data_IF_894389455334
#
_entry.id   IF_894389455334
#
_cell.length_a   1.000
_cell.length_b   1.000
_cell.length_c   1.000
_cell.angle_alpha   90.00
_cell.angle_beta   90.00
_cell.angle_gamma   90.00
#
_symmetry.space_group_name_H-M   'P 1'
#
loop_
_entity.id
_entity.type
_entity.pdbx_description
1 polymer ?
#
# COMPACT_ATOMS: atom_id res chain seq x y z
N UNK A 1 -19.77 -3.87 0.56
CA UNK A 1 -18.34 -3.56 0.56
C UNK A 1 -17.57 -4.55 0.83
N UNK A 2 -16.88 -5.30 0.25
CA UNK A 2 -15.97 -6.84 0.34
C UNK A 2 -14.81 -5.58 0.18
N UNK A 3 -13.93 -5.99 1.25
CA UNK A 3 -12.56 -5.19 1.70
C UNK A 3 -11.38 -6.24 2.07
N UNK A 4 -11.54 -7.66 1.39
CA UNK A 4 -10.79 -8.53 1.62
C UNK A 4 -11.54 -9.88 1.31
N UNK A 5 -10.40 -10.64 0.81
CA UNK A 5 -11.25 -11.97 0.45
C UNK A 5 -10.01 -12.97 0.53
N UNK A 6 -10.02 -14.32 1.00
CA UNK A 6 -9.81 -15.86 1.57
C UNK A 6 -10.31 -16.87 0.79
N UNK A 7 -9.83 -17.54 0.14
CA UNK A 7 -10.31 -18.64 -0.06
C UNK A 7 -9.41 -19.67 -1.39
N UNK A 8 -9.80 -20.38 -2.11
CA UNK A 8 -8.84 -21.01 -3.12
C UNK A 8 -9.20 -20.25 -4.70
N UNK A 9 -7.48 -20.15 -4.86
CA UNK A 9 -7.47 -19.74 -6.34
C UNK A 9 -8.12 -20.10 -7.76
N UNK A 10 -8.92 -20.28 -7.89
CA UNK A 10 -9.86 -21.08 -8.88
C UNK A 10 -9.39 -20.77 -10.19
N UNK A 11 -8.83 -19.72 -11.01
CA UNK A 11 -8.04 -19.69 -12.53
C UNK A 11 -7.45 -18.03 -12.16
N UNK A 12 -6.39 -18.09 -12.83
CA UNK A 12 -5.88 -16.37 -12.54
C UNK A 12 -5.32 -16.25 -14.01
N UNK A 13 -5.52 -14.76 -14.28
CA UNK A 13 -4.67 -14.32 -16.06
C UNK A 13 -4.00 -13.07 -15.87
N UNK A 14 -3.31 -12.34 -16.16
CA UNK A 14 -2.46 -11.15 -15.76
C UNK A 14 -3.61 -10.35 -15.56
N UNK A 15 -4.46 -10.08 -16.11
CA UNK A 15 -5.50 -9.13 -15.80
C UNK A 15 -6.76 -9.14 -14.65
N UNK A 16 -6.71 -10.98 -14.46
CA UNK A 16 -7.74 -11.28 -13.60
C UNK A 16 -7.35 -12.50 -12.85
N UNK A 17 -8.03 -12.76 -11.29
CA UNK A 17 -8.11 -13.78 -10.79
C UNK A 17 -9.55 -14.35 -10.46
N UNK A 18 -10.16 -15.16 -10.43
CA UNK A 18 -11.39 -15.97 -9.68
C UNK A 18 -10.58 -16.40 -8.38
N UNK A 19 -11.42 -15.79 -7.07
CA UNK A 19 -11.03 -16.22 -6.03
C UNK A 19 -12.57 -17.40 -5.38
N UNK A 20 -12.21 -18.37 -4.96
CA UNK A 20 -13.72 -18.73 -4.51
C UNK A 20 -13.61 -19.00 -2.92
N UNK A 21 -14.64 -18.94 -2.45
CA UNK A 21 -14.87 -18.82 -0.81
C UNK A 21 -16.21 -19.28 -0.73
N UNK A 22 -16.04 -20.11 -0.03
CA UNK A 22 -17.41 -20.99 0.17
C UNK A 22 -18.49 -21.66 -0.94
N UNK A 23 -17.56 -21.68 -1.99
CA UNK A 23 -18.52 -21.65 -3.47
C UNK A 23 -18.62 -21.09 -4.05
N UNK A 24 -18.92 -19.47 -3.90
CA UNK A 24 -18.93 -18.40 -4.26
C UNK A 24 -17.56 -18.13 -5.21
N UNK A 25 -17.22 -17.54 -6.42
CA UNK A 25 -15.90 -17.19 -7.16
C UNK A 25 -16.22 -15.70 -7.45
N UNK A 26 -15.65 -15.25 -7.02
CA UNK A 26 -15.46 -13.60 -7.08
C UNK A 26 -14.00 -13.39 -7.88
N UNK A 27 -14.85 -12.55 -9.03
CA UNK A 27 -14.39 -12.23 -10.12
C UNK A 27 -13.18 -10.78 -9.66
N UNK A 28 -11.71 -10.98 -9.66
CA UNK A 28 -11.22 -9.65 -9.15
C UNK A 28 -9.74 -9.40 -10.10
N UNK A 29 -10.09 -7.80 -10.23
CA UNK A 29 -9.44 -7.27 -11.49
C UNK A 29 -7.79 -7.72 -11.02
N UNK A 30 -6.78 -7.41 -11.42
CA UNK A 30 -5.37 -7.31 -10.98
C UNK A 30 -4.10 -6.75 -11.73
N UNK A 31 -3.57 -6.54 -11.27
CA UNK A 31 -2.09 -6.36 -11.45
C UNK A 31 -1.38 -7.12 -12.14
N UNK A 32 -0.55 -6.99 -13.44
CA UNK A 32 0.67 -7.57 -13.80
C UNK A 32 1.66 -8.26 -12.78
N UNK A 33 1.70 -7.47 -11.57
CA UNK A 33 2.46 -7.40 -10.25
C UNK A 33 1.79 -8.59 -8.95
N UNK A 34 0.15 -8.27 -8.97
CA UNK A 34 -0.47 -9.09 -8.33
C UNK A 34 -0.38 -10.67 -9.08
N UNK A 35 -0.48 -10.30 -10.12
CA UNK A 35 -0.47 -11.76 -10.73
C UNK A 35 0.75 -12.88 -10.55
N UNK A 36 1.83 -11.95 -10.93
CA UNK A 36 2.94 -12.45 -10.55
C UNK A 36 3.61 -12.88 -9.41
N UNK A 37 2.57 -12.47 -8.01
CA UNK A 37 2.78 -13.01 -6.91
C UNK A 37 1.92 -14.10 -6.52
N UNK A 38 0.72 -14.39 -6.74
CA UNK A 38 -0.44 -15.05 -6.76
C UNK A 38 0.22 -16.37 -7.01
N UNK A 39 -0.52 -17.66 -5.91
CA UNK A 39 0.40 -19.24 -5.79
C UNK A 39 -0.64 -19.85 -7.41
N UNK A 40 -0.10 -20.79 -7.49
CA UNK A 40 -0.85 -21.49 -8.35
C UNK A 40 -2.12 -22.08 -8.53
N UNK A 41 -2.98 -21.85 -9.31
CA UNK A 41 -4.62 -22.29 -9.49
C UNK A 41 -4.73 -23.74 -8.47
N UNK A 42 -5.71 -23.51 -7.67
CA UNK A 42 -6.27 -24.55 -6.96
C UNK A 42 -5.57 -24.15 -5.28
N UNK A 43 -4.55 -23.59 -5.03
CA UNK A 43 -3.99 -23.14 -4.10
C UNK A 43 -4.89 -22.43 -3.17
N UNK A 44 -4.35 -21.87 -1.99
CA UNK A 44 -5.31 -20.80 -0.99
C UNK A 44 -4.27 -19.65 -1.31
N UNK A 45 -5.26 -18.78 -1.04
CA UNK A 45 -4.98 -17.39 -2.00
C UNK A 45 -5.94 -16.33 -0.72
N UNK A 46 -4.94 -14.91 -0.28
CA UNK A 46 -5.60 -14.07 0.26
C UNK A 46 -5.30 -12.41 -0.30
N UNK A 47 -6.59 -11.71 -0.76
CA UNK A 47 -6.77 -10.61 -1.65
C UNK A 47 -7.26 -9.31 -0.61
N UNK A 48 -6.32 -8.22 -0.65
CA UNK A 48 -6.66 -7.11 -0.45
C UNK A 48 -7.66 -6.29 -1.58
N UNK A 49 -8.99 -6.35 -1.03
CA UNK A 49 -10.03 -6.00 -2.37
C UNK A 49 -10.12 -4.46 -2.22
N UNK A 50 -10.25 -3.46 -3.21
CA UNK A 50 -11.10 -2.36 -3.42
C UNK A 50 -12.41 -2.75 -4.15
N UNK A 51 -13.35 -2.29 -3.30
CA UNK A 51 -14.91 -2.48 -4.18
C UNK A 51 -15.12 -0.94 -4.76
N UNK A 52 -15.29 -0.99 -6.24
CA UNK A 52 -15.92 -0.26 -6.94
C UNK A 52 -17.47 -0.39 -7.24
N UNK A 53 -18.42 0.53 -6.87
CA UNK A 53 -19.78 0.42 -6.95
C UNK A 53 -20.40 1.59 -7.83
N UNK A 54 -20.86 0.77 -8.59
CA UNK A 54 -21.61 2.05 -9.90
C UNK A 54 -22.78 1.29 -10.21
N UNK A 55 -24.18 2.15 -10.89
CA UNK A 55 -25.00 1.80 -10.85
C UNK A 55 -25.20 0.50 -11.32
N UNK A 56 -24.40 0.15 -12.63
CA UNK A 56 -24.92 -0.93 -13.38
C UNK A 56 -23.50 -2.27 -13.06
N UNK A 57 -22.78 -1.80 -12.14
CA UNK A 57 -21.89 -2.78 -11.54
C UNK A 57 -21.24 -3.07 -10.13
N UNK A 58 -20.91 -3.87 -9.75
CA UNK A 58 -19.54 -4.12 -8.76
C UNK A 58 -18.65 -4.93 -9.40
N UNK A 59 -17.43 -4.10 -9.70
CA UNK A 59 -15.96 -4.50 -9.78
C UNK A 59 -15.25 -4.39 -8.58
N UNK A 60 -14.40 -5.52 -8.33
CA UNK A 60 -13.71 -6.06 -7.65
C UNK A 60 -12.03 -5.75 -8.02
N UNK A 61 -11.20 -4.89 -7.10
CA UNK A 61 -9.81 -5.04 -6.98
C UNK A 61 -9.10 -5.68 -6.10
N UNK A 62 -8.14 -6.47 -6.75
CA UNK A 62 -7.39 -7.23 -5.85
C UNK A 62 -5.81 -7.00 -5.37
N UNK A 63 -4.93 -7.14 -4.28
CA UNK A 63 -3.61 -7.05 -4.53
C UNK A 63 -2.79 -7.94 -3.46
N UNK A 64 -2.05 -8.18 -3.44
CA UNK A 64 -1.54 -9.25 -2.48
C UNK A 64 -0.73 -8.23 -1.27
N UNK A 65 -0.32 -7.04 -1.33
CA UNK A 65 0.09 -6.28 -0.57
C UNK A 65 -0.87 -4.98 -0.27
N UNK A 66 -1.07 -4.82 0.74
CA UNK A 66 -1.64 -3.46 1.42
C UNK A 66 -0.72 -2.29 0.27
N UNK A 67 0.04 -2.14 0.44
CA UNK A 67 0.91 -1.11 0.35
C UNK A 67 0.60 -0.72 -1.31
N UNK A 68 0.55 -1.55 -2.18
CA UNK A 68 0.11 -1.36 -3.55
C UNK A 68 -1.50 -1.34 -3.50
N UNK A 69 -2.21 -1.55 -2.79
CA UNK A 69 -3.90 -1.26 -2.61
C UNK A 69 -3.70 0.18 -1.98
N UNK A 70 -2.90 0.78 -1.25
CA UNK A 70 -3.12 2.33 -1.02
C UNK A 70 -2.68 3.19 -1.69
N UNK A 71 -1.87 2.42 -2.60
CA UNK A 71 -1.08 3.29 -3.73
C UNK A 71 -2.73 3.48 -5.04
N UNK A 72 -2.86 2.22 -5.28
CA UNK A 72 -4.16 2.24 -5.64
C UNK A 72 -5.49 3.18 -5.45
N UNK A 73 -5.56 3.02 -4.33
CA UNK A 73 -6.76 3.91 -3.94
C UNK A 73 -5.87 5.54 -3.97
N UNK A 74 -5.33 6.06 -3.84
CA UNK A 74 -4.91 7.09 -4.22
C UNK A 74 -4.68 7.48 -5.43
N UNK A 75 -3.58 6.95 -6.60
CA UNK A 75 -4.26 7.02 -8.09
C UNK A 75 -5.46 6.99 -8.07
N UNK A 76 -6.43 6.53 -7.90
CA UNK A 76 -7.59 6.90 -8.38
C UNK A 76 -8.53 8.01 -7.51
N UNK A 77 -7.86 8.58 -7.02
CA UNK A 77 -8.50 9.80 -6.55
C UNK A 77 -8.09 11.03 -7.57
N UNK A 78 -6.72 10.83 -8.29
CA UNK A 78 -6.08 11.81 -9.49
C UNK A 78 -7.05 11.96 -10.43
N UNK A 79 -7.73 13.31 -11.01
CA UNK A 79 -8.43 13.41 -12.12
C UNK A 79 -8.24 12.93 -13.49
N UNK A 80 -9.30 12.04 -14.16
CA UNK A 80 -8.56 10.91 -15.06
C UNK A 80 -8.02 9.97 -14.91
N UNK A 81 -7.64 9.27 -13.64
CA UNK A 81 -7.37 8.38 -13.26
C UNK A 81 -8.17 7.41 -12.40
N UNK A 82 -8.96 6.87 -13.63
CA UNK A 82 -9.84 5.74 -13.04
C UNK A 82 -10.00 4.26 -12.85
N UNK A 83 -10.47 3.42 -11.86
CA UNK A 83 -9.37 2.10 -11.58
C UNK A 83 -9.07 1.47 -12.26
N UNK A 84 -9.79 1.16 -13.88
CA UNK A 84 -9.18 0.48 -14.96
C UNK A 84 -7.48 0.84 -15.24
N UNK A 85 -7.69 2.53 -14.79
CA UNK A 85 -6.33 2.67 -15.47
C UNK A 85 -5.32 2.79 -14.07
N UNK A 86 -5.65 3.12 -12.93
CA UNK A 86 -4.99 2.68 -11.83
C UNK A 86 -4.03 1.18 -11.65
N UNK A 87 -5.13 0.45 -11.95
CA UNK A 87 -4.41 -1.08 -12.52
C UNK A 87 -3.27 -1.11 -13.29
N UNK A 88 -3.28 -0.53 -14.54
CA UNK A 88 -2.69 -0.74 -15.50
C UNK A 88 -1.46 0.37 -15.46
N UNK A 89 -1.52 1.43 -14.57
CA UNK A 89 -0.48 1.96 -13.98
C UNK A 89 0.50 1.08 -13.28
N UNK A 90 -0.01 0.38 -12.18
CA UNK A 90 0.41 -0.74 -11.16
C UNK A 90 0.88 -1.98 -11.81
N UNK A 91 0.76 -2.65 -13.08
CA UNK A 91 1.12 -3.48 -13.87
C UNK A 91 2.29 -2.97 -14.72
N UNK A 92 2.44 -1.85 -14.99
CA UNK A 92 3.61 -0.85 -16.23
C UNK A 92 4.55 -0.32 -15.34
N UNK A 93 4.50 -0.59 -14.00
CA UNK A 93 5.68 0.12 -12.94
C UNK A 93 5.62 -0.28 -11.23
N UNK A 94 6.20 -0.98 -10.97
CA UNK A 94 6.46 -1.79 -9.40
C UNK A 94 5.84 -0.42 -8.53
N UNK A 95 5.20 -0.34 -7.43
CA UNK A 95 4.64 0.26 -6.73
C UNK A 95 5.71 1.29 -6.08
N UNK A 96 7.35 0.75 -5.61
CA UNK A 96 7.95 1.59 -4.95
C UNK A 96 8.39 2.48 -5.88
N UNK A 97 8.93 1.88 -7.28
CA UNK A 97 9.44 3.01 -8.18
C UNK A 97 8.33 4.23 -8.63
N UNK A 98 6.95 3.37 -8.61
CA UNK A 98 5.99 4.64 -8.83
C UNK A 98 6.00 5.97 -7.68
N UNK A 99 5.96 5.50 -6.42
CA UNK A 99 5.74 6.83 -5.47
C UNK A 99 7.73 7.49 -5.50
N UNK A 100 8.47 6.99 -5.58
CA UNK A 100 9.78 7.19 -6.14
C UNK A 100 9.90 8.31 -7.48
N UNK A 101 8.76 7.63 -8.65
CA UNK A 101 8.95 8.90 -9.19
C UNK A 101 8.35 10.10 -8.88
N UNK A 102 6.96 9.47 -8.49
CA UNK A 102 6.34 11.01 -7.94
C UNK A 102 6.49 11.96 -7.38
N UNK A 103 7.76 11.30 -6.30
CA UNK A 103 8.18 12.14 -5.72
C UNK A 103 9.10 12.98 -5.98
N UNK A 104 9.76 12.54 -6.94
CA UNK A 104 11.31 12.76 -7.72
C UNK A 104 10.50 13.68 -8.61
N UNK A 105 9.59 13.90 -9.11
CA UNK A 105 8.78 14.71 -9.95
C UNK A 105 9.02 14.11 -11.67
N UNK A 106 9.43 12.57 -11.44
CA UNK A 106 10.11 12.22 -13.04
C UNK A 106 8.80 12.46 -13.99
N UNK A 107 8.32 12.79 -14.22
CA UNK A 107 7.35 13.38 -15.45
C UNK A 107 7.73 12.09 -17.01
N UNK A 108 9.34 12.07 -17.14
CA UNK A 108 9.25 11.43 -18.01
C UNK A 108 9.46 9.69 -18.02
N UNK A 109 9.57 9.09 -16.42
CA UNK A 109 8.94 7.49 -16.15
C UNK A 109 7.68 7.46 -16.20
N UNK A 110 6.38 8.43 -15.56
CA UNK A 110 5.39 8.26 -15.57
C UNK A 110 4.60 8.65 -17.13
N UNK A 111 5.05 9.37 -17.91
CA UNK A 111 4.53 9.41 -19.21
C UNK A 111 4.78 7.83 -20.29
N UNK A 112 5.73 7.17 -20.24
CA UNK A 112 6.13 5.63 -20.38
C UNK A 112 5.15 4.44 -19.78
N UNK A 113 4.47 4.88 -18.91
CA UNK A 113 3.08 4.26 -18.41
C UNK A 113 1.93 4.15 -19.19
N UNK A 114 1.31 3.14 -19.97
CA UNK A 114 0.28 3.13 -21.02
C UNK A 114 -0.74 3.63 -20.65
N UNK A 115 -1.16 4.84 -21.43
CA UNK A 115 -2.40 5.00 -20.90
C UNK A 115 -2.08 6.87 -19.89
N UNK A 116 -0.72 7.23 -19.43
CA UNK A 116 -0.55 8.19 -18.42
C UNK A 116 0.17 9.32 -20.04
N UNK A 117 -0.75 9.95 -20.29
CA UNK A 117 -0.50 11.36 -20.41
C UNK A 117 0.35 12.23 -20.33
N UNK A 118 1.26 13.49 -21.38
CA UNK A 118 1.89 14.49 -20.21
C UNK A 118 1.08 14.86 -19.31
N UNK A 119 -0.06 15.42 -20.00
CA UNK A 119 -1.38 16.40 -18.27
C UNK A 119 -1.39 15.70 -17.53
N UNK A 120 -1.66 14.32 -17.59
CA UNK A 120 -2.09 12.86 -16.62
C UNK A 120 -0.86 12.97 -15.38
N UNK A 121 0.37 13.11 -16.00
CA UNK A 121 1.75 12.61 -15.82
C UNK A 121 1.81 14.15 -14.13
N UNK A 122 1.48 15.47 -15.33
CA UNK A 122 1.47 16.52 -14.25
C UNK A 122 0.66 16.56 -12.83
N UNK A 123 -0.61 16.28 -13.14
CA UNK A 123 -1.58 16.16 -12.13
C UNK A 123 -1.67 15.33 -11.08
N UNK A 124 -0.70 13.96 -11.46
CA UNK A 124 -0.25 12.69 -10.41
C UNK A 124 0.82 13.17 -9.70
N UNK A 125 1.81 13.98 -10.37
CA UNK A 125 2.60 14.50 -8.96
C UNK A 125 2.15 15.62 -8.37
N UNK A 126 1.45 16.51 -9.23
CA UNK A 126 0.70 17.61 -7.60
C UNK A 126 -0.32 17.53 -6.89
N UNK A 127 -0.84 16.21 -7.03
CA UNK A 127 -1.89 15.26 -5.97
C UNK A 127 -1.32 14.95 -5.35
N UNK A 128 -0.38 13.79 -5.63
CA UNK A 128 -0.16 12.76 -4.98
C UNK A 128 1.68 13.29 -4.13
N UNK A 129 2.41 13.68 -4.63
CA UNK A 129 3.43 14.29 -4.25
C UNK A 129 3.58 14.54 -2.62
N UNK A 130 2.45 15.17 -1.95
CA UNK A 130 2.82 15.09 -0.76
C UNK A 130 1.59 14.24 -0.02
N UNK A 131 0.89 13.47 -0.64
CA UNK A 131 -0.03 12.31 -0.27
C UNK A 131 0.66 11.17 -0.04
N UNK A 132 1.77 10.67 -0.26
CA UNK A 132 2.78 9.78 -0.06
C UNK A 132 4.25 9.67 0.73
N UNK A 133 4.19 10.13 1.41
CA UNK A 133 5.01 10.47 2.77
C UNK A 133 5.49 9.35 3.41
N UNK A 134 4.26 8.43 3.91
CA UNK A 134 3.90 7.59 4.70
C UNK A 134 4.11 6.35 4.18
N UNK A 135 4.04 6.95 2.49
CA UNK A 135 4.88 5.00 1.50
C UNK A 135 6.21 4.93 0.77
N UNK A 136 6.70 6.16 1.39
CA UNK A 136 8.52 6.54 1.20
C UNK A 136 9.30 5.58 2.00
N UNK A 137 8.83 5.59 3.00
CA UNK A 137 9.29 4.15 3.85
C UNK A 137 9.70 3.16 3.69
N UNK A 138 8.50 2.53 2.86
CA UNK A 138 8.78 0.98 2.02
C UNK A 138 9.62 0.90 1.22
N UNK A 139 10.18 1.88 0.48
CA UNK A 139 11.09 1.61 -0.49
C UNK A 139 12.34 2.22 0.12
N UNK A 140 12.82 2.54 0.74
CA UNK A 140 14.06 3.48 1.82
C UNK A 140 14.50 1.85 2.57
N UNK A 141 13.43 0.94 2.71
CA UNK A 141 13.57 0.31 4.02
C UNK A 141 14.13 -1.36 3.53
N UNK A 142 15.01 -1.51 2.09
CA UNK A 142 15.62 -2.74 2.05
C UNK A 142 16.85 -2.28 2.55
N UNK A 143 17.46 -1.55 3.69
CA UNK A 143 18.64 -1.54 4.56
C UNK A 143 18.42 -1.38 5.54
N UNK A 144 18.50 -1.90 6.99
CA UNK A 144 17.99 -1.62 8.06
C UNK A 144 16.65 -1.68 8.41
N UNK A 145 15.63 -2.99 8.69
CA UNK A 145 14.09 -2.98 9.36
C UNK A 145 14.86 -2.75 10.69
N UNK A 146 14.85 -2.04 11.41
CA UNK A 146 14.68 -1.24 12.85
C UNK A 146 13.64 -1.63 13.65
N UNK A 147 13.63 -3.30 13.38
CA UNK A 147 12.26 -3.56 14.59
C UNK A 147 12.38 -3.26 16.07
N UNK A 148 11.54 -2.52 16.26
CA UNK A 148 11.30 -2.22 17.68
C UNK A 148 10.33 -3.19 17.88
N UNK A 149 10.27 -4.60 17.71
CA UNK A 149 9.41 -5.47 18.25
C UNK A 149 8.06 -5.60 18.27
N UNK A 150 7.14 -6.13 18.47
CA UNK A 150 5.79 -6.00 18.19
C UNK A 150 4.82 -5.16 19.18
N UNK A 151 5.82 -4.57 20.67
CA UNK A 151 5.03 -3.30 20.87
C UNK A 151 5.55 -2.01 20.55
N UNK A 152 6.67 -2.34 19.83
CA UNK A 152 7.43 -0.53 18.86
C UNK A 152 6.56 -0.38 17.64
N UNK A 153 6.10 -1.72 17.08
CA UNK A 153 4.91 -0.96 16.18
C UNK A 153 3.34 -0.99 16.08
N UNK A 154 3.00 -1.14 17.72
CA UNK A 154 1.98 -0.93 18.15
C UNK A 154 2.09 0.29 18.83
N UNK A 155 3.39 0.62 19.26
CA UNK A 155 3.01 2.39 19.89
C UNK A 155 3.61 3.08 18.93
N UNK A 156 3.91 2.72 17.66
CA UNK A 156 4.06 3.62 16.43
C UNK A 156 2.60 4.08 15.81
N UNK A 157 2.15 2.85 15.40
CA UNK A 157 0.44 3.01 15.02
C UNK A 157 -0.50 3.90 16.21
N UNK A 158 0.12 3.86 17.17
CA UNK A 158 -1.01 4.83 18.31
C UNK A 158 -0.57 6.11 18.18
N UNK A 159 0.75 6.48 18.15
CA UNK A 159 1.79 7.48 17.97
C UNK A 159 0.69 8.32 16.71
N UNK A 160 1.23 7.83 15.79
CA UNK A 160 0.48 8.28 14.18
C UNK A 160 -1.15 8.48 14.32
N UNK A 161 -1.86 7.48 15.01
CA UNK A 161 -3.35 7.87 15.36
C UNK A 161 -3.71 8.80 16.33
N UNK A 162 -2.40 9.33 17.00
CA UNK A 162 -3.17 10.97 17.78
C UNK A 162 -2.42 11.74 17.08
N UNK A 163 -2.25 11.73 15.39
CA UNK A 163 -1.93 12.99 14.45
C UNK A 163 -0.82 13.48 14.75
N UNK A 164 0.77 12.62 15.62
CA UNK A 164 1.78 12.81 14.94
C UNK A 164 2.32 12.24 13.49
N UNK A 165 3.31 12.65 12.78
CA UNK A 165 3.89 12.40 11.64
C UNK A 165 4.62 11.33 11.97
N UNK A 166 4.39 10.13 11.07
CA UNK A 166 5.02 8.86 10.75
C UNK A 166 6.43 8.40 11.47
N UNK A 167 7.04 9.81 10.69
CA UNK A 167 8.76 10.23 10.77
C UNK A 167 9.42 10.25 11.81
N UNK A 168 8.49 11.46 12.60
CA UNK A 168 8.59 11.69 14.20
C UNK A 168 8.46 10.60 15.04
N UNK A 169 7.41 9.93 14.84
CA UNK A 169 6.77 8.77 15.66
C UNK A 169 7.83 8.13 15.73
N UNK A 170 8.12 7.21 14.39
CA UNK A 170 9.55 6.08 14.38
C UNK A 170 10.46 7.12 14.74
N UNK A 171 10.98 7.62 14.57
CA UNK A 171 12.23 8.33 15.43
C UNK A 171 12.56 8.53 16.73
N UNK A 172 11.11 8.73 17.44
CA UNK A 172 11.07 8.73 19.00
C UNK A 172 10.67 7.74 19.87
N UNK A 173 10.22 6.38 18.95
CA UNK A 173 10.78 4.82 19.24
C UNK A 173 11.75 4.71 19.10
N UNK A 174 12.40 4.68 18.26
CA UNK A 174 13.90 4.61 18.02
C UNK A 174 14.31 4.94 19.20
N UNK A 175 14.49 6.10 19.19
CA UNK A 175 15.48 6.81 20.29
C UNK A 175 15.06 6.29 21.71
N UNK A 176 13.76 6.24 21.78
CA UNK A 176 13.27 5.54 23.42
C UNK A 176 13.81 3.82 23.19
N UNK A 177 14.10 2.97 22.24
CA UNK A 177 13.96 1.67 22.40
C UNK A 177 15.86 1.78 22.56
N UNK A 178 16.73 2.67 21.88
CA UNK A 178 18.07 2.81 21.90
C UNK A 178 18.58 3.36 23.80
N UNK A 179 17.79 4.46 24.49
CA UNK A 179 18.02 4.69 25.27
C UNK A 179 17.58 3.23 26.54
N UNK A 180 16.78 3.00 26.12
CA UNK A 180 16.42 1.15 26.97
C UNK A 180 15.82 0.18 26.73
N UNK A 181 16.70 -0.18 26.11
CA UNK A 181 16.12 -1.86 25.18
C UNK A 181 15.57 -2.52 26.25
N UNK A 182 15.39 -2.64 27.51
CA UNK A 182 13.70 -3.32 27.98
C UNK A 182 12.74 -2.63 27.39
N UNK A 183 12.38 -1.70 27.17
CA UNK A 183 10.81 -1.15 26.93
C UNK A 183 10.62 -1.55 25.68
N UNK A 184 11.50 -2.80 25.15
CA UNK A 184 10.89 -2.81 23.46
C UNK A 184 9.90 -3.90 23.29
N UNK A 185 9.41 -4.65 24.88
CA UNK A 185 8.68 -5.57 24.62
C UNK A 185 7.36 -5.19 25.84
N UNK A 186 7.76 -4.03 26.48
CA UNK A 186 6.65 -3.09 27.09
C UNK A 186 5.58 -1.66 26.41
N UNK A 187 4.58 -2.18 25.68
CA UNK A 187 3.49 -1.15 25.25
C UNK A 187 3.70 0.13 25.82
N UNK A 188 3.40 0.30 27.22
CA UNK A 188 2.87 1.60 27.77
C UNK A 188 4.14 2.25 28.29
N UNK A 189 5.00 1.31 28.85
CA UNK A 189 6.64 2.12 28.96
C UNK A 189 6.75 2.62 28.17
N UNK A 190 6.92 1.91 26.69
CA UNK A 190 7.99 2.48 25.33
C UNK A 190 6.88 3.64 24.99
N UNK A 191 5.71 3.78 25.39
CA UNK A 191 4.95 4.42 24.78
C UNK A 191 4.89 5.72 25.75
N UNK A 192 5.13 5.75 26.57
CA UNK A 192 5.13 7.05 27.38
C UNK A 192 6.91 7.63 27.24
N UNK A 193 7.89 7.02 27.11
CA UNK A 193 8.78 7.12 26.79
C UNK A 193 9.24 7.99 25.03
N UNK A 194 8.68 7.56 24.48
CA UNK A 194 8.75 7.93 22.63
C UNK A 194 8.01 9.58 23.06
N UNK A 195 6.39 9.24 23.84
CA UNK A 195 6.02 10.66 23.95
C UNK A 195 7.05 12.00 24.36
N UNK A 196 7.62 11.06 25.26
CA UNK A 196 8.65 12.38 26.04
C UNK A 196 9.60 12.67 24.94
N UNK A 197 9.83 11.84 23.82
CA UNK A 197 10.82 12.32 23.08
C UNK A 197 10.10 13.30 21.80
N UNK A 198 9.28 12.96 21.27
CA UNK A 198 8.20 13.75 20.64
C UNK A 198 8.06 15.14 21.05
N UNK A 199 8.55 15.53 21.87
CA UNK A 199 8.33 17.41 22.29
C UNK A 199 9.10 18.43 21.43
#
# INVERSE_FOLDING_TARGET
>A
MIAHLRGRLFSKSPSQAIVECAGVGYDVAISVNTFTALPEEGREVELFINTQVREDAIALFGFTDRDEKRLFERLITVSGIGPTLGIKVLSGIAAPLLVAAIKGQDHATLTKIPGIGKKTAERVVVELKDKLDDMAGAAAASDATFHAGPAGDDVLSALVNLGYQRNAAQKAVQTAVEQEPSLRNDFEALFRAAMGVIR
#
